data_IF_505000104827
#
_entry.id   IF_505000104827
#
_cell.length_a   1.000
_cell.length_b   1.000
_cell.length_c   1.000
_cell.angle_alpha   90.00
_cell.angle_beta   90.00
_cell.angle_gamma   90.00
#
_symmetry.space_group_name_H-M   'P 1'
#
loop_
_entity.id
_entity.type
_entity.pdbx_description
1 polymer ?
#
# COMPACT_ATOMS: atom_id res chain seq x y z
N UNK A 1 -3.79 7.65 19.76
CA UNK A 1 -3.12 6.77 18.41
C UNK A 1 -1.67 6.17 18.67
N UNK A 2 -0.85 6.72 19.01
CA UNK A 2 0.53 6.63 19.35
C UNK A 2 0.79 5.49 20.50
N UNK A 3 -0.09 5.73 21.71
CA UNK A 3 -0.02 4.80 22.73
C UNK A 3 -0.62 3.15 22.38
N UNK A 4 -1.49 3.45 21.33
CA UNK A 4 -2.07 2.08 20.81
C UNK A 4 -1.30 1.22 19.89
N UNK A 5 -0.32 2.17 18.83
CA UNK A 5 0.57 1.08 18.06
C UNK A 5 1.13 1.06 19.21
N UNK A 6 2.18 1.56 19.66
CA UNK A 6 3.20 1.08 20.80
C UNK A 6 2.78 -0.20 21.61
N UNK A 7 1.82 -0.16 22.23
CA UNK A 7 0.82 -1.55 22.66
C UNK A 7 0.82 -2.63 22.06
N UNK A 8 0.56 -2.63 20.47
CA UNK A 8 0.48 -3.44 19.90
C UNK A 8 1.96 -3.72 19.55
N UNK A 9 2.55 -3.20 19.55
CA UNK A 9 4.16 -3.60 18.63
C UNK A 9 4.72 -4.61 20.21
N UNK A 10 4.36 -3.98 21.29
CA UNK A 10 4.83 -4.56 22.41
C UNK A 10 4.42 -6.15 22.68
N UNK A 11 3.25 -5.62 22.24
CA UNK A 11 2.40 -7.22 22.63
C UNK A 11 3.00 -8.38 21.34
N UNK A 12 2.87 -7.52 19.98
CA UNK A 12 3.58 -8.54 18.97
C UNK A 12 4.78 -9.03 19.40
N UNK A 13 5.73 -8.31 20.12
CA UNK A 13 6.89 -8.58 20.46
C UNK A 13 7.15 -9.96 21.20
N UNK A 14 6.31 -9.75 22.32
CA UNK A 14 6.75 -10.31 23.53
C UNK A 14 5.78 -11.91 23.11
N UNK A 15 4.70 -11.62 22.68
CA UNK A 15 4.29 -13.35 22.13
C UNK A 15 4.52 -13.83 20.68
N UNK A 16 5.51 -13.00 20.11
CA UNK A 16 6.61 -13.29 18.77
C UNK A 16 7.34 -14.72 19.33
N UNK A 17 7.97 -14.20 20.64
CA UNK A 17 9.18 -15.87 20.65
C UNK A 17 8.36 -16.51 21.91
N UNK A 18 7.12 -16.54 21.87
CA UNK A 18 6.38 -18.01 22.71
C UNK A 18 5.74 -18.91 22.27
N UNK A 19 5.28 -18.14 21.03
CA UNK A 19 4.27 -18.98 19.95
C UNK A 19 4.91 -19.10 18.94
N UNK A 20 5.05 -20.90 18.69
CA UNK A 20 5.88 -21.37 17.79
C UNK A 20 4.84 -21.00 16.32
N UNK A 21 4.84 -20.30 15.27
CA UNK A 21 4.42 -19.92 14.47
C UNK A 21 5.39 -20.73 13.55
N UNK A 22 4.27 -21.60 12.09
CA UNK A 22 5.00 -22.81 11.48
C UNK A 22 5.88 -21.68 10.25
N UNK A 23 6.97 -21.92 10.63
CA UNK A 23 7.97 -21.41 9.87
C UNK A 23 7.98 -21.60 8.40
N UNK A 24 6.88 -22.65 8.15
CA UNK A 24 7.24 -23.47 6.39
C UNK A 24 6.23 -22.43 5.80
N UNK A 25 5.33 -21.41 6.68
CA UNK A 25 4.63 -20.33 6.34
C UNK A 25 4.92 -19.36 5.58
N UNK A 26 4.32 -18.19 4.68
CA UNK A 26 4.97 -17.16 4.34
C UNK A 26 5.03 -16.35 5.37
N UNK A 27 5.85 -14.72 5.68
CA UNK A 27 5.90 -14.08 6.39
C UNK A 27 4.44 -13.60 7.10
N UNK A 28 3.77 -12.93 5.87
CA UNK A 28 2.31 -12.32 5.78
C UNK A 28 0.93 -13.46 6.69
N UNK A 29 1.41 -14.44 6.46
CA UNK A 29 0.67 -15.49 7.04
C UNK A 29 0.61 -16.16 8.56
N UNK A 30 2.06 -16.30 8.42
CA UNK A 30 2.39 -16.20 10.20
C UNK A 30 1.91 -14.64 10.88
N UNK A 31 2.24 -13.04 10.02
CA UNK A 31 1.78 -12.38 10.94
C UNK A 31 0.22 -12.64 11.55
N UNK A 32 -0.76 -13.14 10.30
CA UNK A 32 -2.33 -13.18 10.54
C UNK A 32 -2.30 -14.11 12.19
N UNK A 33 -1.54 -15.46 11.09
CA UNK A 33 -1.81 -16.43 12.93
C UNK A 33 -1.52 -16.33 14.18
N UNK A 34 -0.42 -15.52 13.74
CA UNK A 34 0.44 -14.63 15.07
C UNK A 34 -0.91 -13.92 16.06
N UNK A 35 -1.66 -13.21 15.13
CA UNK A 35 -2.89 -12.00 15.26
C UNK A 35 -3.81 -13.01 15.92
N UNK A 36 -4.22 -14.00 15.48
CA UNK A 36 -5.08 -14.94 16.21
C UNK A 36 -4.59 -15.54 17.03
N UNK A 37 -3.30 -16.44 17.55
CA UNK A 37 -2.71 -17.13 18.56
C UNK A 37 -2.72 -16.19 19.99
N UNK A 38 -2.50 -15.07 19.51
CA UNK A 38 -2.66 -13.89 20.64
C UNK A 38 -3.73 -13.58 21.34
N UNK A 39 -5.16 -13.10 20.57
CA UNK A 39 -6.23 -13.23 20.63
C UNK A 39 -6.53 -14.59 21.50
N UNK A 40 -6.43 -15.59 21.24
CA UNK A 40 -6.30 -17.08 21.98
C UNK A 40 -5.93 -17.02 23.23
N UNK A 41 -4.70 -16.59 23.02
CA UNK A 41 -3.96 -16.94 24.74
C UNK A 41 -4.16 -16.01 25.41
N UNK A 42 -4.51 -14.50 25.07
CA UNK A 42 -5.31 -13.24 26.10
C UNK A 42 -6.66 -13.41 26.70
N UNK A 43 -7.47 -13.98 25.35
CA UNK A 43 -8.92 -13.67 26.05
C UNK A 43 -9.76 -15.46 25.75
N UNK A 44 -8.77 -16.40 25.84
CA UNK A 44 -9.45 -17.94 25.23
C UNK A 44 -10.13 -17.62 23.91
N UNK A 45 -10.93 -18.80 23.84
CA UNK A 45 -12.30 -18.98 22.31
C UNK A 45 -12.84 -18.00 22.44
N UNK A 46 -13.64 -17.33 23.20
CA UNK A 46 -14.59 -16.20 22.99
C UNK A 46 -13.70 -14.94 22.63
N UNK A 47 -12.57 -15.00 22.68
CA UNK A 47 -11.31 -13.71 22.24
C UNK A 47 -11.33 -13.61 20.40
N UNK A 48 -10.78 -15.38 20.12
CA UNK A 48 -11.15 -15.24 18.86
C UNK A 48 -12.31 -15.14 17.56
N UNK A 49 -13.21 -15.56 18.76
CA UNK A 49 -15.13 -15.11 18.22
C UNK A 49 -15.13 -13.52 17.60
N UNK A 50 -15.05 -13.07 18.57
CA UNK A 50 -14.94 -11.38 18.96
C UNK A 50 -13.94 -10.77 17.87
N UNK A 51 -12.78 -11.58 17.70
CA UNK A 51 -12.04 -11.02 16.96
C UNK A 51 -11.92 -11.06 15.31
N UNK A 52 -12.83 -12.41 14.82
CA UNK A 52 -13.46 -12.44 13.79
C UNK A 52 -14.40 -11.66 13.23
N UNK A 53 -15.30 -11.68 14.08
CA UNK A 53 -16.51 -10.79 14.08
C UNK A 53 -16.23 -8.99 13.54
N UNK A 54 -15.03 -8.75 14.37
CA UNK A 54 -14.68 -7.26 14.52
C UNK A 54 -13.20 -7.12 13.06
N UNK A 55 -12.95 -8.14 12.95
CA UNK A 55 -12.02 -7.95 11.42
C UNK A 55 -13.22 -8.09 10.42
N UNK A 56 -14.33 -8.79 10.44
CA UNK A 56 -15.11 -8.94 9.06
C UNK A 56 -15.73 -7.92 8.89
N UNK A 57 -16.12 -6.99 10.33
CA UNK A 57 -16.71 -5.43 10.00
C UNK A 57 -15.79 -4.68 9.37
N UNK A 58 -14.47 -4.73 10.09
CA UNK A 58 -13.72 -3.51 9.29
C UNK A 58 -13.28 -3.44 8.18
N UNK A 59 -13.24 -5.08 7.68
CA UNK A 59 -13.00 -5.26 6.34
C UNK A 59 -14.04 -5.08 5.69
N UNK A 60 -15.41 -5.12 5.55
CA UNK A 60 -16.39 -4.60 5.18
C UNK A 60 -16.69 -2.97 4.78
N UNK A 61 -16.45 -2.65 6.17
CA UNK A 61 -16.43 -1.16 5.70
C UNK A 61 -15.15 -0.59 4.79
N UNK A 62 -14.21 -1.29 5.18
CA UNK A 62 -13.14 -1.13 3.62
C UNK A 62 -13.80 -1.43 2.21
N UNK A 63 -14.14 -1.99 1.89
CA UNK A 63 -14.62 -2.98 0.63
C UNK A 63 -15.48 -2.00 0.13
N UNK A 64 -16.65 -1.47 1.22
CA UNK A 64 -17.96 -0.31 0.90
C UNK A 64 -17.09 0.84 0.56
N UNK A 65 -16.17 0.92 0.85
CA UNK A 65 -15.27 2.52 0.69
C UNK A 65 -14.23 2.07 -0.85
N UNK A 66 -13.95 1.45 -0.99
CA UNK A 66 -13.23 0.74 -2.21
C UNK A 66 -14.28 1.21 -3.39
N UNK A 67 -15.32 0.18 -3.62
CA UNK A 67 -16.34 -0.01 -4.20
C UNK A 67 -16.99 0.98 -4.60
N UNK A 68 -17.53 1.67 -3.15
CA UNK A 68 -18.32 3.59 -3.88
C UNK A 68 -17.09 4.52 -4.24
N UNK A 69 -15.64 4.32 -4.08
CA UNK A 69 -14.95 5.21 -4.63
C UNK A 69 -14.74 5.44 -5.83
N UNK A 70 -14.56 3.73 -6.13
CA UNK A 70 -14.72 3.26 -7.69
C UNK A 70 -15.66 3.60 -8.51
N UNK A 71 -16.38 3.24 -8.09
CA UNK A 71 -18.03 3.30 -8.52
C UNK A 71 -17.92 5.08 -8.86
N UNK A 72 -17.81 6.08 -8.24
CA UNK A 72 -18.04 7.64 -8.22
C UNK A 72 -17.02 7.86 -9.07
N UNK A 73 -15.46 7.01 -9.37
CA UNK A 73 -15.02 7.78 -10.05
C UNK A 73 -15.17 7.59 -11.60
N UNK A 74 -15.75 6.06 -11.61
CA UNK A 74 -16.56 5.78 -12.81
C UNK A 74 -17.76 6.56 -13.49
N UNK A 75 -18.67 6.67 -12.18
CA UNK A 75 -19.92 7.70 -12.72
C UNK A 75 -19.37 8.91 -13.43
N UNK A 76 -18.41 9.84 -12.64
CA UNK A 76 -17.79 10.73 -13.18
C UNK A 76 -17.03 11.25 -14.27
N UNK A 77 -16.07 9.84 -14.99
CA UNK A 77 -15.54 9.44 -16.01
C UNK A 77 -16.63 9.36 -17.62
N UNK A 78 -18.05 8.80 -17.28
CA UNK A 78 -18.81 8.92 -17.80
C UNK A 78 -20.07 9.57 -17.83
N UNK A 79 -19.76 11.14 -17.52
CA UNK A 79 -20.88 12.09 -17.41
C UNK A 79 -21.66 11.70 -16.94
N UNK A 80 -21.60 11.52 -15.71
CA UNK A 80 -22.34 11.48 -14.16
C UNK A 80 -23.55 10.45 -14.61
N UNK A 81 -23.20 9.12 -15.45
CA UNK A 81 -24.33 8.46 -15.94
C UNK A 81 -24.53 7.45 -14.18
N UNK A 82 -25.88 7.68 -13.63
CA UNK A 82 -25.96 6.31 -12.55
C UNK A 82 -25.70 5.02 -13.10
N UNK A 83 -26.00 4.90 -14.41
CA UNK A 83 -25.84 3.49 -14.97
C UNK A 83 -24.37 2.79 -14.64
N UNK A 84 -23.48 3.96 -15.23
CA UNK A 84 -22.43 3.21 -14.85
C UNK A 84 -21.61 3.05 -13.54
N UNK A 85 -22.27 3.86 -12.52
CA UNK A 85 -21.98 3.71 -11.15
C UNK A 85 -22.44 2.15 -10.73
N UNK A 86 -23.86 1.94 -11.22
CA UNK A 86 -24.81 0.36 -10.78
C UNK A 86 -23.33 -0.43 -11.14
N UNK A 87 -23.16 -0.47 -12.72
CA UNK A 87 -22.07 -1.91 -13.34
C UNK A 87 -21.18 -1.75 -12.59
N UNK A 88 -19.96 -1.06 -12.75
CA UNK A 88 -18.50 -0.42 -11.54
C UNK A 88 -19.36 -1.48 -10.37
N UNK A 89 -20.06 -0.43 -9.73
CA UNK A 89 -20.54 -1.27 -8.47
C UNK A 89 -20.64 -3.14 -7.81
N UNK A 90 -21.73 -3.39 -8.76
CA UNK A 90 -21.91 -4.90 -9.31
C UNK A 90 -20.63 -5.76 -9.37
N UNK A 91 -19.45 -5.16 -10.66
CA UNK A 91 -18.71 -5.90 -11.01
C UNK A 91 -17.43 -5.88 -9.93
N UNK A 92 -17.22 -5.00 -9.28
CA UNK A 92 -16.24 -5.11 -8.10
C UNK A 92 -16.86 -5.77 -7.44
N UNK A 93 -18.31 -5.96 -6.94
CA UNK A 93 -18.55 -6.78 -5.58
C UNK A 93 -18.37 -8.32 -6.09
N UNK A 94 -18.86 -8.76 -7.39
CA UNK A 94 -18.55 -10.07 -7.83
C UNK A 94 -17.31 -10.34 -8.23
N UNK A 95 -16.45 -9.21 -8.59
CA UNK A 95 -14.95 -9.57 -8.50
C UNK A 95 -14.27 -9.56 -7.55
N UNK A 96 -14.78 -9.25 -6.15
CA UNK A 96 -14.17 -9.41 -4.51
C UNK A 96 -14.85 -11.22 -4.34
N UNK A 97 -16.08 -11.01 -5.01
CA UNK A 97 -16.13 -12.46 -4.11
C UNK A 97 -15.39 -13.09 -4.75
N UNK A 98 -15.26 -13.04 -6.20
CA UNK A 98 -14.66 -14.25 -6.70
C UNK A 98 -13.13 -14.44 -6.13
N UNK A 99 -12.40 -13.72 -6.19
CA UNK A 99 -11.16 -13.37 -5.71
C UNK A 99 -10.90 -13.90 -3.86
N UNK A 100 -11.72 -13.56 -3.23
CA UNK A 100 -12.32 -14.36 -2.19
C UNK A 100 -12.16 -15.24 -1.63
N UNK A 101 -12.79 -16.18 -2.68
CA UNK A 101 -12.46 -17.61 -2.61
C UNK A 101 -10.87 -18.23 -3.11
N UNK A 102 -10.03 -17.09 -3.34
CA UNK A 102 -8.69 -17.97 -3.55
C UNK A 102 -8.29 -17.83 -1.57
N UNK A 103 -6.64 -18.60 -1.72
CA UNK A 103 -5.97 -18.06 -0.41
C UNK A 103 -5.31 -17.67 -0.42
N UNK A 104 -5.45 -16.96 1.04
CA UNK A 104 -4.75 -15.59 1.59
C UNK A 104 -3.28 -15.47 0.59
N UNK A 105 -2.40 -16.34 1.03
CA UNK A 105 -1.19 -16.16 -0.03
C UNK A 105 -0.97 -16.24 -0.87
N UNK A 106 -2.28 -16.74 -2.23
CA UNK A 106 -2.08 -16.42 -3.48
C UNK A 106 -2.35 -15.02 -3.77
N UNK A 107 -3.71 -14.48 -2.91
CA UNK A 107 -4.41 -13.10 -2.73
C UNK A 107 -3.49 -12.30 -2.53
N UNK A 108 -2.16 -12.11 -1.77
CA UNK A 108 -0.76 -11.48 -1.12
C UNK A 108 0.23 -11.28 -2.25
N UNK A 109 0.37 -12.53 -2.84
CA UNK A 109 1.41 -13.09 -3.75
C UNK A 109 0.98 -11.79 -5.19
N UNK A 110 -0.51 -11.87 -5.64
CA UNK A 110 -0.77 -11.25 -6.81
C UNK A 110 -0.95 -10.08 -6.42
N UNK A 111 -1.02 -9.29 -4.65
CA UNK A 111 -1.80 -8.21 -4.63
C UNK A 111 0.05 -6.74 -4.41
N UNK A 112 0.75 -7.80 -4.24
CA UNK A 112 2.12 -6.98 -3.64
C UNK A 112 2.74 -6.42 -4.66
N UNK A 113 2.83 -6.68 -6.07
CA UNK A 113 3.16 -6.23 -6.97
C UNK A 113 2.10 -4.91 -7.77
N UNK A 114 1.13 -4.79 -7.49
CA UNK A 114 0.07 -3.89 -7.70
C UNK A 114 0.61 -2.51 -6.33
N UNK A 115 0.59 -3.19 -4.87
CA UNK A 115 1.44 -2.47 -3.89
C UNK A 115 2.07 -1.64 -4.19
N UNK A 116 3.31 -2.22 -4.70
CA UNK A 116 4.50 -1.77 -4.54
C UNK A 116 4.42 -0.55 -6.13
N UNK A 117 3.51 -0.75 -7.27
CA UNK A 117 3.38 0.09 -7.81
C UNK A 117 2.54 1.43 -7.41
N UNK A 118 1.34 1.03 -6.75
CA UNK A 118 0.67 2.49 -6.47
C UNK A 118 1.20 2.92 -5.36
N UNK A 119 1.29 2.63 -4.08
CA UNK A 119 1.76 3.42 -2.99
C UNK A 119 3.08 4.39 -2.92
N UNK A 120 3.90 3.99 -3.91
CA UNK A 120 4.82 5.45 -4.07
C UNK A 120 4.37 6.43 -4.82
N UNK A 121 3.36 6.61 -6.26
CA UNK A 121 2.46 7.36 -6.33
C UNK A 121 1.85 8.29 -5.40
N UNK A 122 1.10 7.25 -5.02
CA UNK A 122 0.15 7.72 -3.77
C UNK A 122 0.67 8.42 -2.63
N UNK A 123 2.29 8.42 -2.14
CA UNK A 123 2.42 8.98 -1.13
C UNK A 123 3.05 10.34 -1.68
N UNK A 124 3.67 10.62 -3.09
CA UNK A 124 4.29 11.13 -3.18
C UNK A 124 3.08 12.63 -3.76
N UNK A 125 1.89 11.99 -4.21
CA UNK A 125 0.61 12.77 -4.26
C UNK A 125 0.29 13.23 -2.84
N UNK A 126 0.22 12.62 -2.34
CA UNK A 126 -0.18 13.46 -0.39
C UNK A 126 0.69 14.49 -0.34
N UNK A 127 2.03 14.00 -0.20
CA UNK A 127 3.11 15.06 0.22
C UNK A 127 3.61 16.20 -1.20
N UNK A 128 2.89 16.12 -2.28
CA UNK A 128 2.73 17.00 -3.01
C UNK A 128 1.96 17.79 -2.47
N UNK A 129 0.09 17.72 -2.38
CA UNK A 129 -0.98 17.95 -2.31
C UNK A 129 -0.62 18.82 -1.01
N UNK A 130 0.05 18.29 0.49
CA UNK A 130 -0.01 18.74 1.25
C UNK A 130 1.02 19.98 1.64
N UNK A 131 1.86 20.58 0.52
CA UNK A 131 2.64 21.43 0.30
C UNK A 131 1.69 22.73 -0.58
N UNK A 132 2.25 24.36 -0.08
CA UNK A 132 1.06 24.89 -0.83
C UNK A 132 1.77 25.12 -1.71
N UNK A 133 0.78 25.72 -2.86
CA UNK A 133 0.99 25.55 -4.43
C UNK A 133 2.04 26.47 -4.86
N UNK A 134 2.72 27.58 -4.06
CA UNK A 134 3.67 27.98 -5.08
C UNK A 134 4.98 27.13 -4.64
N UNK A 135 5.22 26.19 -4.39
CA UNK A 135 6.54 25.09 -4.42
C UNK A 135 5.54 24.00 -5.41
N UNK A 136 4.41 23.69 -5.81
CA UNK A 136 3.88 22.47 -6.11
C UNK A 136 3.09 23.13 -7.33
N UNK A 137 4.09 23.51 -8.31
CA UNK A 137 3.59 24.26 -9.67
C UNK A 137 3.34 22.56 -10.04
N UNK A 138 2.19 23.07 -11.19
CA UNK A 138 1.67 21.62 -11.97
C UNK A 138 2.71 20.80 -12.79
N UNK A 139 4.30 21.99 -13.14
CA UNK A 139 5.16 21.09 -13.90
C UNK A 139 6.22 19.96 -12.74
N UNK A 140 6.00 20.37 -11.35
CA UNK A 140 6.88 19.97 -10.15
C UNK A 140 6.09 18.68 -10.25
N UNK A 141 4.99 18.54 -10.11
CA UNK A 141 3.94 17.38 -9.66
C UNK A 141 4.12 16.65 -10.75
N UNK A 142 4.33 16.93 -11.91
CA UNK A 142 4.63 15.99 -13.10
C UNK A 142 5.75 14.86 -13.09
N UNK A 143 6.79 15.89 -12.76
CA UNK A 143 8.09 15.81 -12.91
C UNK A 143 8.65 14.86 -11.54
N UNK A 144 8.20 14.85 -11.11
CA UNK A 144 8.67 14.02 -9.32
C UNK A 144 7.30 12.70 -9.27
N UNK A 145 6.04 12.73 -10.06
CA UNK A 145 5.42 11.56 -10.39
C UNK A 145 6.54 10.89 -11.22
N UNK A 146 6.35 11.40 -12.37
CA UNK A 146 7.20 10.96 -13.40
C UNK A 146 8.35 9.81 -12.87
N UNK A 147 9.31 10.65 -12.47
CA UNK A 147 10.77 9.98 -11.57
C UNK A 147 10.37 8.72 -10.85
N UNK A 148 9.23 9.31 -9.83
CA UNK A 148 9.31 8.20 -8.95
C UNK A 148 8.79 6.71 -9.77
N UNK A 149 7.76 7.30 -10.33
CA UNK A 149 7.26 6.10 -11.31
C UNK A 149 8.11 5.40 -11.47
N UNK A 150 9.26 5.63 -12.50
CA UNK A 150 10.49 5.12 -12.99
C UNK A 150 10.99 4.31 -12.45
N UNK A 151 11.44 4.81 -10.75
CA UNK A 151 12.14 4.81 -9.76
C UNK A 151 11.29 3.04 -8.83
N UNK A 152 10.29 2.90 -9.21
CA UNK A 152 9.23 2.20 -8.72
C UNK A 152 9.43 0.62 -9.26
N UNK A 153 9.74 0.91 -10.50
CA UNK A 153 9.44 -0.23 -11.59
C UNK A 153 10.77 -1.45 -11.04
N UNK A 154 12.06 -1.07 -10.72
CA UNK A 154 12.93 -1.72 -10.36
C UNK A 154 12.61 -2.53 -9.53
N UNK A 155 11.76 -2.17 -8.68
CA UNK A 155 11.68 -2.92 -7.09
C UNK A 155 10.31 -4.15 -7.56
N UNK A 156 9.70 -3.43 -8.73
CA UNK A 156 8.18 -4.25 -9.28
C UNK A 156 9.11 -5.50 -9.78
N UNK A 157 9.79 -5.56 -11.04
CA UNK A 157 10.76 -6.60 -11.63
C UNK A 157 11.89 -7.12 -10.70
N UNK A 158 12.26 -6.59 -9.64
CA UNK A 158 12.75 -7.39 -8.82
C UNK A 158 11.96 -8.28 -7.80
N UNK A 159 11.02 -8.26 -7.93
CA UNK A 159 10.11 -8.56 -6.76
C UNK A 159 9.42 -10.01 -7.95
N UNK A 160 9.00 -9.79 -8.99
CA UNK A 160 8.27 -10.55 -10.60
C UNK A 160 9.74 -11.50 -10.79
N UNK A 161 10.84 -11.04 -11.45
CA UNK A 161 11.90 -11.88 -11.39
C UNK A 161 13.26 -11.39 -10.71
N UNK A 162 13.75 -12.55 -9.65
CA UNK A 162 14.50 -12.42 -8.89
C UNK A 162 15.53 -13.05 -9.78
N UNK A 163 16.55 -11.90 -10.36
CA UNK A 163 18.03 -11.84 -11.40
C UNK A 163 19.00 -11.53 -10.36
N UNK A 164 20.21 -12.19 -9.99
CA UNK A 164 20.88 -12.31 -9.09
C UNK A 164 21.85 -10.88 -9.85
N UNK A 165 22.04 -10.33 -10.83
CA UNK A 165 22.60 -8.97 -11.28
C UNK A 165 21.78 -8.07 -11.08
N UNK A 166 20.23 -7.97 -10.84
CA UNK A 166 19.93 -7.00 -10.39
C UNK A 166 19.61 -6.51 -8.65
N UNK A 167 20.29 -8.00 -7.81
CA UNK A 167 20.64 -7.18 -6.71
C UNK A 167 21.75 -6.69 -6.51
N UNK A 168 23.09 -6.43 -7.51
CA UNK A 168 24.19 -5.42 -7.35
C UNK A 168 23.95 -4.27 -7.51
N UNK A 169 23.17 -3.98 -8.87
CA UNK A 169 22.28 -2.89 -9.02
C UNK A 169 21.42 -2.20 -7.59
N UNK A 170 20.87 -3.16 -7.20
CA UNK A 170 20.14 -2.32 -6.08
C UNK A 170 20.99 -2.09 -4.74
N UNK A 171 21.83 -2.82 -4.51
CA UNK A 171 23.00 -2.55 -3.52
C UNK A 171 24.08 -1.11 -3.72
N UNK A 172 23.74 -0.50 -4.51
CA UNK A 172 24.26 0.25 -5.24
C UNK A 172 23.56 1.45 -4.42
N UNK A 173 22.19 1.81 -4.77
CA UNK A 173 21.29 2.63 -3.98
C UNK A 173 20.72 2.44 -1.98
N UNK A 174 20.92 3.32 -1.63
CA UNK A 174 20.79 3.49 -0.29
C UNK A 174 19.31 3.43 -0.27
N UNK A 175 18.87 2.39 0.88
CA UNK A 175 17.25 2.28 0.94
C UNK A 175 16.13 1.24 -0.28
N UNK A 176 17.42 1.10 -1.09
CA UNK A 176 16.74 -0.23 -1.91
C UNK A 176 16.30 -1.64 -1.19
N UNK A 177 16.62 -1.63 -0.32
CA UNK A 177 16.83 -2.93 0.50
C UNK A 177 15.72 -2.89 1.52
N UNK A 178 14.80 -1.76 1.11
CA UNK A 178 13.47 -1.89 1.90
C UNK A 178 12.13 -1.38 0.77
N UNK A 179 12.45 -1.70 -0.29
CA UNK A 179 11.71 -1.14 -1.27
C UNK A 179 11.49 0.49 -1.18
N UNK A 180 12.20 1.16 -0.79
CA UNK A 180 12.44 2.69 -0.75
C UNK A 180 13.25 3.38 -1.81
N UNK A 181 13.62 2.20 -2.95
CA UNK A 181 14.79 2.91 -4.04
C UNK A 181 13.79 4.59 -4.61
N UNK A 182 13.00 4.45 -4.63
CA UNK A 182 11.92 5.88 -5.37
C UNK A 182 12.21 7.19 -4.37
N UNK A 183 12.11 6.92 -3.22
CA UNK A 183 12.22 8.25 -2.35
C UNK A 183 13.28 9.43 -2.07
N UNK A 184 14.93 8.84 -2.36
CA UNK A 184 15.54 9.42 -2.94
C UNK A 184 15.83 10.25 -4.42
N UNK A 185 15.74 9.70 -4.92
CA UNK A 185 15.32 9.88 -6.47
C UNK A 185 13.99 11.08 -6.37
N UNK A 186 13.25 10.88 -5.63
CA UNK A 186 12.09 11.78 -5.75
C UNK A 186 12.29 13.29 -5.21
N UNK A 187 13.01 12.87 -3.81
CA UNK A 187 13.47 14.34 -3.12
C UNK A 187 14.04 14.81 -3.82
N UNK A 188 15.81 14.30 -4.79
CA UNK A 188 16.32 15.24 -5.51
C UNK A 188 15.59 16.27 -6.44
N UNK A 189 14.64 15.41 -7.00
CA UNK A 189 14.08 15.74 -8.46
C UNK A 189 12.81 17.48 -8.26
N UNK A 190 11.98 16.75 -6.51
CA UNK A 190 11.58 17.80 -5.72
C UNK A 190 12.59 18.94 -5.78
N UNK A 191 13.81 19.29 -5.33
CA UNK A 191 14.37 20.05 -4.89
C UNK A 191 14.82 20.74 -6.59
N UNK A 192 15.36 20.36 -7.05
CA UNK A 192 15.87 20.32 -8.45
C UNK A 192 14.42 21.47 -9.40
N UNK A 193 13.65 20.90 -9.49
CA UNK A 193 12.27 21.35 -9.96
C UNK A 193 11.89 22.55 -9.12
N UNK A 194 12.15 22.74 -8.26
CA UNK A 194 11.73 23.86 -7.35
C UNK A 194 12.36 25.00 -7.60
N UNK A 195 13.50 24.64 -7.68
CA UNK A 195 14.57 25.82 -7.36
C UNK A 195 14.49 26.03 -9.33
N UNK A 196 14.59 26.00 -10.12
CA UNK A 196 14.79 25.79 -11.53
C UNK A 196 13.42 26.59 -11.58
N UNK A 197 11.87 26.00 -11.02
CA UNK A 197 10.63 26.63 -11.16
C UNK A 197 10.72 28.49 -10.94
N UNK A 198 11.64 28.65 -9.40
CA UNK A 198 11.88 29.60 -8.66
C UNK A 198 12.61 30.54 -9.67
N UNK A 199 13.28 30.25 -10.41
CA UNK A 199 14.04 30.83 -10.99
C UNK A 199 13.55 31.28 -12.99
N UNK A 200 13.03 31.08 -13.19
CA UNK A 200 11.32 31.03 -14.01
C UNK A 200 10.49 32.17 -14.02
N UNK A 201 10.56 32.20 -12.58
CA UNK A 201 9.19 33.31 -12.39
C UNK A 201 10.10 34.87 -12.07
N UNK A 202 11.06 34.71 -12.18
CA UNK A 202 12.12 36.20 -11.45
C UNK A 202 12.26 36.49 -12.95
N UNK A 203 11.78 36.17 -14.44
CA UNK A 203 12.40 36.63 -15.67
C UNK A 203 11.62 37.21 -16.04
#
# INVERSE_FOLDING_TARGET
MFIIYVGLIATGAFFSSEINIDATLSNDMQRANLLRNISITALGNLGNSILSVLIALACFTTAVGIVAGTSDYFKGLFKNSQQAYVITAIFSCVFGVVVGQLNFNAIVVIAIPFLLFVYPITIVLILLNSIPERFASAMVFRYVVLVTFVFSIPDIVGFVWPSETLKSIVKFIPLSAHSFGWVLPAFVVFILVNIVSKNKATV
#
